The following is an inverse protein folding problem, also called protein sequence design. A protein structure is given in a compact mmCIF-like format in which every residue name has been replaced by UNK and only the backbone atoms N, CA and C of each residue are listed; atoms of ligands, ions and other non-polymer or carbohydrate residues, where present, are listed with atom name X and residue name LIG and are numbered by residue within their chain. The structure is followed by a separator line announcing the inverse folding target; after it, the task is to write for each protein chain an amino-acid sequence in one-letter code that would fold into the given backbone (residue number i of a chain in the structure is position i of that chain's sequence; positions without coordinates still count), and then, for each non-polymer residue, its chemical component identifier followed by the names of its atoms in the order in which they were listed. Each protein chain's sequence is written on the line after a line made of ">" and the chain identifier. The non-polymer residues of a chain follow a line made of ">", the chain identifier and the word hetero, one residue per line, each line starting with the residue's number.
data_IF_764815441626
#
_entry.id   IF_764815441626
#
_cell.length_a   1.000
_cell.length_b   1.000
_cell.length_c   1.000
_cell.angle_alpha   90.00
_cell.angle_beta   90.00
_cell.angle_gamma   90.00
#
_symmetry.space_group_name_H-M   'P 1'
#
loop_
_entity.id
_entity.type
_entity.pdbx_description
1 polymer ?
#
# COMPACT_ATOMS: atom_id res chain seq x y z
N UNK A 1 -0.59 -4.98 -1.58
CA UNK A 1 -0.08 -4.26 -1.03
C UNK A 1 -0.96 -2.60 -1.25
N UNK A 2 -1.35 -1.96 -1.12
CA UNK A 2 -2.06 -0.97 -1.28
C UNK A 2 -1.95 0.58 -0.60
N UNK A 3 -0.99 1.22 -2.05
CA UNK A 3 -0.18 2.19 -1.74
C UNK A 3 -0.68 3.28 -1.83
N UNK A 4 -0.77 4.56 -1.00
CA UNK A 4 -2.03 4.85 -0.91
C UNK A 4 -3.21 5.13 -0.53
N UNK A 5 -3.75 3.70 0.22
CA UNK A 5 -4.76 3.51 0.49
C UNK A 5 -5.69 4.46 1.18
N UNK A 6 -5.42 5.05 1.80
CA UNK A 6 -6.47 6.44 2.64
C UNK A 6 -6.67 5.41 3.47
N UNK A 7 -8.24 6.26 3.47
CA UNK A 7 -8.71 5.47 4.61
C UNK A 7 -9.60 3.70 4.22
N UNK A 8 -8.69 3.32 3.26
CA UNK A 8 -9.13 1.63 2.74
C UNK A 8 -10.45 1.73 1.94
N UNK A 9 -10.44 3.00 0.98
CA UNK A 9 -11.52 2.71 -0.04
C UNK A 9 -11.34 1.20 -1.06
N UNK A 10 -10.26 0.65 -1.10
CA UNK A 10 -10.03 -0.49 -2.08
C UNK A 10 -9.69 -1.47 -0.91
N UNK A 11 -8.89 -1.54 -0.15
CA UNK A 11 -8.46 -2.58 1.28
C UNK A 11 -9.36 -3.18 1.82
N UNK A 12 -10.97 -2.52 2.57
CA UNK A 12 -11.14 -2.42 2.94
C UNK A 12 -12.25 -4.17 2.10
N UNK A 13 -13.36 -3.56 0.96
CA UNK A 13 -13.45 -4.40 0.60
C UNK A 13 -12.76 -5.88 0.28
N UNK A 14 -11.62 -6.03 -0.11
CA UNK A 14 -10.46 -7.06 -0.55
C UNK A 14 -10.46 -7.36 0.32
N UNK A 15 -9.95 -7.15 1.59
CA UNK A 15 -10.08 -7.50 2.71
C UNK A 15 -11.63 -8.53 3.10
N UNK A 16 -12.44 -8.20 2.86
CA UNK A 16 -13.95 -8.63 3.12
C UNK A 16 -14.17 -9.69 2.70
N UNK A 17 -13.26 -9.49 1.01
CA UNK A 17 -13.47 -10.94 -0.06
C UNK A 17 -12.36 -11.94 0.14
N UNK A 18 -11.51 -12.10 1.62
CA UNK A 18 -10.64 -12.96 2.20
C UNK A 18 -9.90 -12.53 1.52
N UNK A 19 -8.75 -11.74 1.07
CA UNK A 19 -7.38 -11.48 0.68
C UNK A 19 -6.69 -10.79 1.62
N UNK A 20 -5.39 -10.89 1.73
CA UNK A 20 -4.55 -10.51 2.77
C UNK A 20 -4.01 -8.99 2.37
N UNK A 21 -4.58 -7.95 3.11
CA UNK A 21 -4.09 -6.62 2.57
C UNK A 21 -3.23 -5.82 2.97
N UNK A 22 -2.47 -5.05 2.96
CA UNK A 22 -1.51 -4.12 3.89
C UNK A 22 -1.57 -2.99 3.11
N UNK A 23 -1.78 -1.84 3.90
CA UNK A 23 -2.15 -0.26 3.03
C UNK A 23 -0.57 0.31 3.64
N UNK A 24 -0.15 0.83 2.67
CA UNK A 24 0.58 2.16 3.01
C UNK A 24 0.47 3.45 2.60
N UNK A 25 0.42 4.32 3.25
CA UNK A 25 -0.16 6.09 3.41
C UNK A 25 0.67 7.28 4.13
N UNK A 26 0.76 8.33 3.71
CA UNK A 26 1.71 9.51 3.86
C UNK A 26 0.63 10.02 5.26
N UNK A 27 -0.67 10.10 4.91
CA UNK A 27 -1.81 10.88 5.71
C UNK A 27 -1.84 9.83 6.70
N UNK A 28 -1.49 10.48 8.03
CA UNK A 28 -2.05 9.77 9.29
C UNK A 28 -3.35 9.38 9.44
N UNK A 29 -3.95 10.94 9.11
CA UNK A 29 -5.42 10.93 9.78
C UNK A 29 -5.87 9.55 8.72
N UNK A 30 -5.88 9.27 7.76
CA UNK A 30 -6.54 8.47 6.85
C UNK A 30 -6.09 7.23 7.22
N UNK A 31 -4.78 6.61 7.84
CA UNK A 31 -4.77 5.70 8.63
C UNK A 31 -5.51 5.73 9.90
N UNK A 32 -5.92 6.71 10.54
CA UNK A 32 -6.82 6.32 11.65
C UNK A 32 -8.32 6.38 11.59
N UNK A 33 -8.14 6.43 10.18
CA UNK A 33 -9.98 6.28 9.73
C UNK A 33 -9.97 5.23 9.15
N UNK A 34 -9.02 4.45 8.66
CA UNK A 34 -8.95 2.78 8.43
C UNK A 34 -8.91 2.22 9.54
N UNK A 35 -8.26 2.36 10.31
CA UNK A 35 -7.82 1.81 11.52
C UNK A 35 -9.47 1.60 12.24
N UNK A 36 -10.13 2.49 12.44
CA UNK A 36 -11.43 2.84 13.32
C UNK A 36 -12.39 1.75 12.49
N UNK A 37 -12.61 1.90 10.95
CA UNK A 37 -13.55 1.16 10.03
C UNK A 37 -13.02 0.23 10.20
N UNK A 38 -11.78 -0.83 9.85
CA UNK A 38 -11.43 -1.76 9.70
C UNK A 38 -10.48 -2.62 10.45
N UNK A 39 -10.06 -2.38 11.80
CA UNK A 39 -8.98 -2.46 12.94
C UNK A 39 -7.88 -3.57 12.33
N UNK A 40 -8.23 -4.63 11.86
CA UNK A 40 -7.83 -5.95 11.34
C UNK A 40 -6.58 -5.72 9.94
N UNK A 41 -7.36 -4.55 9.09
CA UNK A 41 -6.04 -4.27 8.04
C UNK A 41 -4.82 -3.79 8.74
N UNK A 42 -3.99 -4.36 8.58
CA UNK A 42 -2.74 -3.45 8.76
C UNK A 42 -2.27 -2.23 7.91
N UNK A 43 -1.55 -1.31 8.37
CA UNK A 43 -0.85 -0.14 7.77
C UNK A 43 0.11 0.11 8.26
N UNK A 44 0.60 1.24 7.02
CA UNK A 44 2.52 1.76 7.75
C UNK A 44 2.17 3.27 7.21
N UNK A 45 2.48 3.66 7.74
CA UNK A 45 2.68 5.15 7.59
C UNK A 45 3.89 5.65 7.05
N UNK A 46 3.99 6.15 5.90
CA UNK A 46 5.44 6.01 4.65
C UNK A 46 5.49 7.80 4.98
N UNK A 47 7.03 7.68 4.73
CA UNK A 47 7.10 8.81 4.38
C UNK A 47 6.94 9.45 2.87
N UNK A 48 6.25 10.71 2.36
CA UNK A 48 6.15 11.10 1.38
C UNK A 48 7.46 11.40 0.30
N UNK A 49 8.91 11.42 0.65
CA UNK A 49 10.55 11.13 0.17
C UNK A 49 10.74 9.77 0.43
N UNK A 50 10.09 8.66 0.27
CA UNK A 50 10.79 7.41 0.72
C UNK A 50 10.70 6.98 -0.76
N UNK A 51 11.82 6.33 -1.37
CA UNK A 51 11.91 5.87 -2.29
C UNK A 51 12.19 3.86 -2.59
N UNK A 52 11.77 3.85 -1.10
CA UNK A 52 11.69 2.16 -0.60
C UNK A 52 10.68 2.27 0.02
N UNK A 53 9.84 0.90 0.48
CA UNK A 53 8.71 0.57 1.53
C UNK A 53 9.61 -0.46 1.98
N UNK A 54 8.82 -0.60 3.96
CA UNK A 54 9.15 -1.38 4.51
C UNK A 54 9.09 -3.13 3.74
N UNK A 55 8.66 -3.33 3.22
CA UNK A 55 8.28 -4.73 2.53
C UNK A 55 9.44 -5.82 1.92
N UNK A 56 9.05 -6.77 2.82
CA UNK A 56 10.41 -7.81 1.99
C UNK A 56 10.29 -8.11 0.39
N UNK A 57 11.61 -7.99 -0.20
CA UNK A 57 11.70 -8.28 -1.62
C UNK A 57 10.96 -9.90 -1.98
N UNK A 58 10.04 -10.26 -2.93
CA UNK A 58 9.16 -10.87 -3.53
C UNK A 58 8.63 -11.48 -2.40
N UNK A 59 7.57 -10.88 -1.89
CA UNK A 59 6.94 -11.14 -0.75
C UNK A 59 5.31 -10.96 -1.26
N UNK A 60 4.90 -10.06 -1.86
CA UNK A 60 3.63 -10.12 -2.53
C UNK A 60 3.41 -10.31 -3.93
N UNK A 61 1.80 -10.60 -3.69
CA UNK A 61 1.52 -11.36 -4.85
C UNK A 61 0.97 -10.03 -5.99
N UNK A 62 0.65 -9.12 -5.33
CA UNK A 62 -0.29 -7.74 -6.38
C UNK A 62 0.43 -6.31 -5.45
N UNK A 63 0.40 -5.26 -5.88
CA UNK A 63 0.57 -3.63 -5.88
C UNK A 63 -0.30 -3.00 -6.24
N UNK A 64 -0.66 -2.31 -5.57
CA UNK A 64 -2.17 -1.33 -6.01
C UNK A 64 -1.58 0.28 -5.32
N UNK A 65 -1.55 1.10 -6.68
CA UNK A 65 -1.26 2.21 -6.79
C UNK A 65 -2.37 2.99 -7.73
N UNK A 66 -3.88 3.70 -6.83
CA UNK A 66 -4.41 4.09 -7.64
C UNK A 66 -4.92 6.02 -7.14
N UNK A 67 -4.30 6.76 -8.41
CA UNK A 67 -4.90 8.15 -7.52
C UNK A 67 -3.19 9.01 -7.42
N UNK A 68 -2.25 8.16 -7.51
CA UNK A 68 -1.17 8.89 -6.82
C UNK A 68 -0.35 8.68 -8.31
N UNK A 69 -0.77 9.84 -9.08
CA UNK A 69 0.32 10.33 -10.65
C UNK A 69 1.77 10.50 -9.82
N UNK A 70 2.08 11.06 -9.33
CA UNK A 70 3.45 11.63 -8.70
C UNK A 70 4.70 10.20 -8.58
N UNK A 71 4.15 8.89 -8.32
CA UNK A 71 4.85 7.77 -7.98
C UNK A 71 5.08 7.37 -9.16
N UNK A 72 3.99 6.86 -10.40
CA UNK A 72 4.48 6.93 -11.22
C UNK A 72 4.87 7.72 -12.37
N UNK A 73 5.25 8.72 -12.05
CA UNK A 73 6.99 9.85 -12.61
C UNK A 73 7.75 9.69 -12.04
N UNK A 74 7.65 9.00 -10.98
CA UNK A 74 9.04 8.66 -10.43
C UNK A 74 9.93 7.46 -11.18
N UNK A 75 11.41 7.84 -11.49
CA UNK A 75 12.20 6.26 -11.61
C UNK A 75 12.68 5.93 -10.90
N UNK A 76 12.33 5.80 -9.51
CA UNK A 76 12.45 4.61 -8.74
C UNK A 76 11.05 3.55 -8.50
N UNK A 77 9.70 4.10 -8.78
CA UNK A 77 8.57 3.50 -8.26
C UNK A 77 8.32 1.82 -8.83
N UNK A 78 8.72 1.77 -9.94
CA UNK A 78 8.49 0.44 -10.80
C UNK A 78 9.41 -0.45 -10.23
N UNK A 79 10.87 0.00 -10.11
CA UNK A 79 11.81 -0.63 -9.52
C UNK A 79 11.70 -1.36 -8.63
N UNK A 80 11.02 -0.55 -7.38
CA UNK A 80 10.42 -1.23 -6.23
C UNK A 80 9.18 -1.93 -6.40
N UNK A 81 8.40 -1.41 -7.07
CA UNK A 81 7.76 -2.60 -7.18
C UNK A 81 7.68 -3.59 -7.47
N UNK A 82 8.62 -4.07 -8.60
CA UNK A 82 9.64 -5.35 -8.74
C UNK A 82 10.12 -6.05 -7.98
N UNK A 83 10.99 -5.34 -6.84
CA UNK A 83 11.35 -5.89 -6.04
C UNK A 83 10.34 -6.52 -4.64
N UNK A 84 9.52 -5.52 -4.69
CA UNK A 84 8.33 -6.61 -3.86
C UNK A 84 7.05 -7.69 -4.36
N UNK A 85 7.43 -7.46 -5.86
CA UNK A 85 6.18 -8.94 -6.10
C UNK A 85 7.13 -10.01 -6.56
N UNK A 86 6.14 -11.19 -6.24
CA UNK A 86 7.02 -12.32 -6.54
C UNK A 86 7.49 -12.58 -8.13
N UNK A 87 8.27 -13.36 -7.91
CA UNK A 87 8.53 -13.79 -9.80
C UNK A 87 8.11 -15.21 -9.81
N UNK A 88 6.96 -15.22 -10.54
CA UNK A 88 6.43 -16.11 -11.31
C UNK A 88 7.38 -16.65 -12.63
#
# INVERSE_FOLDING_TARGET
>A
FDIGGGSGRIAIPLYRDGHRVLVGEIDALALKILHHRESAIPSILVSGEATRYPIRASSLDCVLCLGVPSLIESDWFFSECNRMLKWN
#
